data_IF_147556046078
#
_entry.id   IF_147556046078
#
_cell.length_a   1.000
_cell.length_b   1.000
_cell.length_c   1.000
_cell.angle_alpha   90.00
_cell.angle_beta   90.00
_cell.angle_gamma   90.00
#
_symmetry.space_group_name_H-M   'P 1'
#
loop_
_entity.id
_entity.type
_entity.pdbx_description
1 polymer ?
#
# COMPACT_ATOMS: atom_id res chain seq x y z
N UNK A 1 14.86 13.64 -23.82
CA UNK A 1 13.44 13.02 -24.04
C UNK A 1 12.54 12.45 -23.16
N UNK A 2 12.08 12.16 -21.97
CA UNK A 2 11.46 11.07 -20.92
C UNK A 2 10.24 10.76 -22.00
N UNK A 3 9.90 9.53 -22.38
CA UNK A 3 8.86 8.84 -22.82
C UNK A 3 8.09 8.74 -22.14
N UNK A 4 7.03 9.75 -22.07
CA UNK A 4 5.36 9.51 -21.17
C UNK A 4 4.84 7.93 -21.63
N UNK A 5 5.78 7.27 -21.42
CA UNK A 5 4.69 5.86 -21.62
C UNK A 5 3.06 6.36 -20.68
N UNK A 6 2.26 6.22 -21.23
CA UNK A 6 0.94 6.60 -20.67
C UNK A 6 0.07 5.39 -20.59
N UNK A 7 0.91 4.66 -19.15
CA UNK A 7 0.55 3.41 -18.53
C UNK A 7 -1.01 3.60 -18.33
N UNK A 8 -1.21 2.56 -18.72
CA UNK A 8 -3.35 2.73 -18.65
C UNK A 8 -3.20 1.57 -17.39
N UNK A 9 -2.33 0.86 -17.00
CA UNK A 9 -2.66 -0.27 -15.87
C UNK A 9 -2.19 0.70 -14.84
N UNK A 10 -1.23 1.54 -14.63
CA UNK A 10 -0.70 2.47 -13.93
C UNK A 10 -1.84 2.99 -13.40
N UNK A 11 -2.57 4.01 -14.21
CA UNK A 11 -3.65 4.91 -14.24
C UNK A 11 -4.36 4.21 -13.43
N UNK A 12 -5.04 3.10 -13.92
CA UNK A 12 -6.35 1.99 -13.24
C UNK A 12 -6.15 1.55 -11.53
N UNK A 13 -4.84 0.98 -11.83
CA UNK A 13 -4.18 0.93 -10.23
C UNK A 13 -4.50 1.92 -9.58
N UNK A 14 -4.06 3.12 -9.91
CA UNK A 14 -3.91 4.35 -9.16
C UNK A 14 -5.43 5.07 -9.04
N UNK A 15 -6.80 4.27 -9.98
CA UNK A 15 -7.70 4.60 -9.73
C UNK A 15 -8.61 4.08 -8.73
N UNK A 16 -7.95 2.45 -8.53
CA UNK A 16 -8.43 1.56 -7.71
C UNK A 16 -7.94 1.86 -6.36
N UNK A 17 -6.39 2.09 -6.03
CA UNK A 17 -5.67 2.48 -4.66
C UNK A 17 -6.38 3.51 -4.13
N UNK A 18 -7.41 4.67 -5.10
CA UNK A 18 -7.48 6.17 -4.86
C UNK A 18 -8.99 5.56 -4.14
N UNK A 19 -9.99 4.51 -5.03
CA UNK A 19 -11.08 4.44 -4.21
C UNK A 19 -11.06 3.59 -2.99
N UNK A 20 -10.16 2.75 -2.75
CA UNK A 20 -9.81 1.91 -1.50
C UNK A 20 -9.64 2.43 -0.14
N UNK A 21 -8.47 3.19 -0.73
CA UNK A 21 -7.92 3.77 0.38
C UNK A 21 -7.05 3.07 1.73
N UNK A 22 -7.83 2.00 1.72
CA UNK A 22 -7.01 1.30 2.92
C UNK A 22 -6.62 -0.36 2.51
N UNK A 23 -5.30 -0.34 2.85
CA UNK A 23 -4.64 -1.85 2.59
C UNK A 23 -4.28 -2.09 3.98
N UNK A 24 -3.84 -3.37 3.68
CA UNK A 24 -3.32 -4.71 4.96
C UNK A 24 -1.89 -4.29 4.18
N UNK A 25 -0.77 -3.50 5.30
CA UNK A 25 0.60 -3.73 4.95
C UNK A 25 1.42 -5.07 5.76
N UNK A 26 2.25 -5.18 4.90
CA UNK A 26 3.18 -6.88 5.33
C UNK A 26 4.50 -6.38 4.77
N UNK A 27 5.44 -6.84 5.21
CA UNK A 27 6.64 -6.39 5.17
C UNK A 27 7.62 -8.33 6.02
N UNK A 28 9.13 -7.74 5.03
CA UNK A 28 9.76 -9.37 4.87
C UNK A 28 10.29 -8.88 6.47
N UNK A 29 10.45 -7.59 6.70
CA UNK A 29 11.72 -7.55 8.19
C UNK A 29 11.25 -8.26 9.11
N UNK A 30 12.55 -8.87 9.35
CA UNK A 30 13.12 -10.08 10.39
C UNK A 30 11.71 -10.36 11.61
N UNK A 31 11.97 -11.62 11.70
CA UNK A 31 10.91 -11.63 13.07
C UNK A 31 11.21 -11.07 14.03
N UNK A 32 12.16 -9.99 14.71
CA UNK A 32 12.03 -8.68 15.57
C UNK A 32 11.31 -7.84 15.39
N UNK A 33 10.77 -7.53 14.19
CA UNK A 33 9.98 -6.76 13.40
C UNK A 33 9.03 -7.08 13.23
N UNK A 34 8.37 -7.46 14.14
CA UNK A 34 6.71 -7.96 13.99
C UNK A 34 6.06 -6.56 14.09
N UNK A 35 5.89 -5.95 12.79
CA UNK A 35 5.00 -4.99 12.60
C UNK A 35 4.11 -5.87 12.58
N UNK A 36 2.68 -5.60 13.18
CA UNK A 36 1.73 -6.96 13.34
C UNK A 36 1.16 -6.23 11.83
N UNK A 37 0.70 -7.11 11.26
CA UNK A 37 -0.18 -6.98 9.93
C UNK A 37 -1.24 -5.96 10.36
N UNK A 38 -0.73 -4.72 9.88
CA UNK A 38 -1.78 -3.24 9.75
C UNK A 38 -2.28 -2.90 8.98
N UNK A 39 -3.44 -2.61 9.51
CA UNK A 39 -4.51 -1.77 8.70
C UNK A 39 -3.91 -0.11 8.26
N UNK A 40 -3.39 -0.10 7.16
CA UNK A 40 -2.81 1.36 6.49
C UNK A 40 -4.03 2.22 5.85
N UNK A 41 -4.05 3.39 5.91
CA UNK A 41 -4.17 4.39 5.26
C UNK A 41 -3.96 5.26 4.11
N UNK A 42 -3.80 4.86 2.86
CA UNK A 42 -3.67 5.70 1.92
C UNK A 42 -3.64 6.88 1.76
N UNK A 43 -2.61 8.21 1.56
CA UNK A 43 -3.09 9.39 1.56
C UNK A 43 -2.90 9.70 -0.16
N UNK A 44 -1.67 9.22 -1.09
CA UNK A 44 -1.75 9.64 -2.18
C UNK A 44 -1.15 8.80 -2.98
N UNK A 45 -1.00 8.74 -4.06
CA UNK A 45 -0.69 7.94 -5.36
C UNK A 45 -0.07 8.86 -6.15
N UNK A 46 1.07 9.01 -6.49
CA UNK A 46 2.23 9.79 -7.11
C UNK A 46 1.90 9.57 -8.47
N UNK A 47 2.31 10.08 -9.37
CA UNK A 47 2.35 9.86 -10.92
C UNK A 47 3.23 8.62 -11.38
N UNK A 48 4.32 8.50 -10.52
CA UNK A 48 5.39 7.53 -11.07
C UNK A 48 5.22 6.21 -9.97
N UNK A 49 4.02 6.24 -9.38
CA UNK A 49 3.70 5.27 -8.94
C UNK A 49 3.74 4.99 -7.12
N UNK A 50 4.56 6.54 -6.43
CA UNK A 50 4.99 5.78 -5.19
C UNK A 50 3.77 6.24 -4.61
N UNK A 51 3.30 5.39 -3.18
CA UNK A 51 1.81 5.81 -2.63
C UNK A 51 2.43 5.62 -1.21
N UNK A 52 2.00 7.24 -0.60
CA UNK A 52 1.96 7.45 0.58
C UNK A 52 0.82 7.20 1.89
N UNK A 53 1.65 6.50 3.20
CA UNK A 53 0.51 6.24 4.00
C UNK A 53 1.13 6.69 5.68
N UNK A 54 -0.07 6.32 6.62
CA UNK A 54 0.29 6.31 7.33
C UNK A 54 -0.11 5.26 8.17
N UNK A 55 1.05 4.67 9.17
CA UNK A 55 0.81 4.03 10.47
C UNK A 55 1.01 4.21 11.56
N UNK A 56 0.66 3.50 12.54
CA UNK A 56 0.98 3.53 13.62
C UNK A 56 2.07 2.80 13.90
N UNK A 57 3.52 3.27 13.71
CA UNK A 57 4.66 2.83 14.13
C UNK A 57 4.69 2.56 16.04
N UNK A 58 4.94 1.23 16.52
CA UNK A 58 4.93 1.27 17.98
C UNK A 58 6.83 1.20 17.71
N UNK A 59 7.13 2.33 18.85
CA UNK A 59 8.86 3.21 18.91
C UNK A 59 9.65 1.40 19.66
N UNK A 60 9.36 0.37 19.37
CA UNK A 60 10.54 -0.63 20.40
C UNK A 60 11.18 -1.02 19.47
N UNK A 61 10.98 -1.11 17.90
CA UNK A 61 11.89 -1.69 17.08
C UNK A 61 12.24 -0.99 16.06
N UNK A 62 12.65 0.78 16.36
CA UNK A 62 12.99 1.55 15.44
C UNK A 62 14.40 2.06 15.49
N UNK A 63 15.60 1.20 16.33
CA UNK A 63 17.02 1.18 16.31
C UNK A 63 17.78 0.60 15.62
N UNK A 64 16.27 -0.17 14.57
CA UNK A 64 17.76 -1.54 13.38
C UNK A 64 16.88 -1.73 12.36
N UNK A 65 16.27 -0.93 11.91
CA UNK A 65 15.00 -0.57 10.84
C UNK A 65 16.33 -0.11 9.91
N UNK A 66 16.44 -1.09 8.97
CA UNK A 66 17.45 -0.51 7.68
C UNK A 66 16.68 0.49 6.87
N UNK A 67 16.95 1.51 6.39
CA UNK A 67 16.73 2.65 5.71
C UNK A 67 15.38 2.63 4.60
N UNK A 68 15.71 1.34 4.21
CA UNK A 68 14.91 1.00 3.11
C UNK A 68 14.66 -0.58 3.25
N UNK A 69 13.46 -0.97 2.86
CA UNK A 69 12.79 -2.75 3.16
C UNK A 69 11.88 -2.99 2.29
N UNK A 70 11.86 -4.24 1.89
CA UNK A 70 10.62 -4.46 1.18
C UNK A 70 9.76 -4.18 2.02
N UNK A 71 8.24 -3.94 1.01
CA UNK A 71 6.78 -4.21 1.89
C UNK A 71 5.69 -4.05 0.88
N UNK A 72 4.41 -4.99 1.15
CA UNK A 72 3.63 -5.11 0.51
C UNK A 72 2.24 -4.42 0.66
N UNK A 73 1.64 -4.02 -0.25
CA UNK A 73 0.11 -3.42 -0.26
C UNK A 73 -0.95 -4.35 -0.68
N UNK A 74 -2.07 -4.74 0.07
CA UNK A 74 -2.86 -5.61 -0.81
C UNK A 74 -4.15 -4.77 -0.41
N UNK A 75 -4.53 -4.04 -1.64
CA UNK A 75 -5.79 -3.97 -1.79
C UNK A 75 -6.73 -4.74 -1.98
N UNK A 76 -8.23 -4.90 -1.34
CA UNK A 76 -9.16 -5.44 -1.34
C UNK A 76 -10.64 -4.70 -1.20
N UNK A 77 -11.48 -4.89 -2.40
CA UNK A 77 -12.91 -4.41 -2.20
C UNK A 77 -13.61 -5.43 -2.51
N UNK A 78 -14.63 -5.79 -1.51
CA UNK A 78 -15.56 -6.45 -1.43
C UNK A 78 -16.52 -6.20 -2.47
N UNK A 79 -16.68 -7.27 -3.39
CA UNK A 79 -18.04 -6.97 -4.65
C UNK A 79 -18.63 -7.00 -3.82
N UNK A 80 -19.87 -6.35 -4.30
CA UNK A 80 -21.33 -6.48 -3.48
C UNK A 80 -21.98 -7.25 -4.36
N UNK A 81 -21.85 -8.96 -3.60
CA UNK A 81 -22.83 -9.94 -4.68
C UNK A 81 -24.25 -9.72 -4.86
N UNK A 82 -24.25 -9.11 -6.09
CA UNK A 82 -25.31 -9.08 -6.65
C UNK A 82 -26.17 -9.94 -6.47
N UNK A 83 -27.16 -9.90 -5.39
CA UNK A 83 -28.71 -10.37 -4.84
C UNK A 83 -29.01 -10.75 -6.07
N UNK A 84 -29.48 -12.20 -6.92
CA UNK A 84 -30.18 -12.40 -8.08
C UNK A 84 -31.51 -11.98 -7.81
N UNK A 85 -31.90 -11.13 -8.16
CA UNK A 85 -33.72 -11.14 -7.97
C UNK A 85 -33.84 -11.52 -9.85
#
# INVERSE_FOLDING_TARGET
MRYFHQDKNLDFLKGKINDIKIALFKTELNPELQLPNNIIQTLKVEDDGTVWFFTSCNNRHTENVDSSFSAYLSYQKKEQARACT
#
